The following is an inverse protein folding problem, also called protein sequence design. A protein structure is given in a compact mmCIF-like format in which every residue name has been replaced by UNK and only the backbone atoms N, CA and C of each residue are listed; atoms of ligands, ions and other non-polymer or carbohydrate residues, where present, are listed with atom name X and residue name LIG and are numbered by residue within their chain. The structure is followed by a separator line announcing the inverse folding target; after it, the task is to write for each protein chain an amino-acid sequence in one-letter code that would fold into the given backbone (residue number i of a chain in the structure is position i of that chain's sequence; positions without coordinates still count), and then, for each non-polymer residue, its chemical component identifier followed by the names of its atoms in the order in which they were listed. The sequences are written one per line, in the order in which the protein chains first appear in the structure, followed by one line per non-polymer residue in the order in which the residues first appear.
data_IF_749250215667
#
_entry.id   IF_749250215667
#
_cell.length_a   1.000
_cell.length_b   1.000
_cell.length_c   1.000
_cell.angle_alpha   90.00
_cell.angle_beta   90.00
_cell.angle_gamma   90.00
#
_symmetry.space_group_name_H-M   'P 1'
#
loop_
_entity.id
_entity.type
_entity.pdbx_description
1 polymer ?
#
# COMPACT_ATOMS: atom_id res chain seq x y z
N UNK A 1 -15.72 -6.75 22.15
CA UNK A 1 -14.33 -6.50 21.60
C UNK A 1 -13.84 -4.72 21.94
N UNK A 2 -12.49 -4.82 22.35
CA UNK A 2 -11.61 -3.22 22.71
C UNK A 2 -12.06 -2.86 20.86
N UNK A 3 -12.38 -1.85 20.62
CA UNK A 3 -12.79 -1.27 19.52
C UNK A 3 -11.00 -0.44 18.62
N UNK A 4 -10.84 -0.78 17.62
CA UNK A 4 -9.70 0.04 17.31
C UNK A 4 -9.69 1.38 16.81
N UNK A 5 -8.88 2.43 17.03
CA UNK A 5 -9.01 3.67 16.49
C UNK A 5 -7.91 3.78 15.82
N UNK A 6 -8.75 4.48 14.26
CA UNK A 6 -7.90 5.36 13.59
C UNK A 6 -8.22 6.72 13.12
N UNK A 7 -7.09 7.58 13.33
CA UNK A 7 -7.05 9.06 13.37
C UNK A 7 -6.05 9.30 12.29
N UNK A 8 -6.42 10.37 11.44
CA UNK A 8 -5.64 11.13 10.79
C UNK A 8 -5.94 12.75 11.03
N UNK A 9 -6.36 12.65 12.28
CA UNK A 9 -6.19 14.62 12.89
C UNK A 9 -5.13 14.42 13.73
N UNK A 10 -3.86 15.13 13.81
CA UNK A 10 -3.10 15.33 14.62
C UNK A 10 -3.33 15.20 16.05
N UNK A 11 -4.21 15.98 16.41
CA UNK A 11 -4.84 16.54 17.95
C UNK A 11 -5.20 15.71 18.25
N UNK A 12 -6.38 14.47 17.18
CA UNK A 12 -7.15 13.84 18.06
C UNK A 12 -6.66 12.49 18.46
N UNK A 13 -4.99 12.26 17.72
CA UNK A 13 -4.56 11.00 17.84
C UNK A 13 -3.22 11.09 19.26
N UNK A 14 -3.25 12.69 19.03
CA UNK A 14 -2.59 12.98 20.58
C UNK A 14 -3.37 12.87 21.78
N UNK A 15 -4.63 13.18 21.51
CA UNK A 15 -5.43 13.33 22.73
C UNK A 15 -5.85 11.39 23.38
N UNK A 16 -6.01 10.75 22.33
CA UNK A 16 -6.06 9.31 22.31
C UNK A 16 -4.90 8.59 22.97
N UNK A 17 -3.93 9.10 22.20
CA UNK A 17 -2.70 8.65 23.10
C UNK A 17 -2.04 8.59 24.53
N UNK A 18 -2.42 9.67 24.63
CA UNK A 18 -2.00 10.62 26.08
C UNK A 18 -2.97 9.94 26.69
N UNK A 19 -4.41 9.49 26.59
CA UNK A 19 -5.37 9.36 27.41
C UNK A 19 -5.33 7.29 27.47
N UNK A 20 -4.48 6.84 26.47
CA UNK A 20 -4.44 5.51 26.39
C UNK A 20 -3.51 5.62 27.75
N UNK A 21 -2.27 6.37 27.55
CA UNK A 21 -0.63 6.89 28.61
C UNK A 21 -1.22 6.96 29.48
N UNK A 22 -2.44 7.91 30.07
CA UNK A 22 -2.78 8.02 31.87
C UNK A 22 -3.42 6.82 31.81
N UNK A 23 -4.42 6.25 31.64
CA UNK A 23 -4.95 4.34 31.44
C UNK A 23 -4.08 3.89 31.80
N UNK A 24 -2.68 3.84 31.95
CA UNK A 24 -1.54 2.78 31.66
C UNK A 24 -1.78 1.03 30.58
N UNK A 25 -2.94 1.66 29.46
CA UNK A 25 -2.73 1.06 28.27
C UNK A 25 -2.00 0.83 27.00
N UNK A 26 -0.91 1.31 27.30
CA UNK A 26 0.20 1.56 26.13
C UNK A 26 0.81 0.33 25.97
N UNK A 27 1.04 -0.40 27.20
CA UNK A 27 2.16 -1.36 27.49
C UNK A 27 0.85 -2.75 26.28
N UNK A 28 -0.46 -2.63 26.57
CA UNK A 28 -1.06 -3.85 25.48
C UNK A 28 -1.88 -3.44 24.32
N UNK A 29 -2.05 -1.69 24.16
CA UNK A 29 -2.79 -1.50 22.94
C UNK A 29 -1.49 -1.31 21.89
N UNK A 30 -1.41 -2.07 20.62
CA UNK A 30 -0.51 -1.31 19.65
C UNK A 30 -0.41 0.24 19.28
N UNK A 31 0.57 0.56 18.66
CA UNK A 31 0.24 2.06 18.27
C UNK A 31 0.87 1.67 16.91
N UNK A 32 0.28 2.09 15.64
CA UNK A 32 1.11 1.81 14.46
C UNK A 32 0.74 3.28 13.64
N UNK A 33 1.83 3.68 13.02
CA UNK A 33 1.93 4.87 12.27
C UNK A 33 2.03 4.17 10.62
N UNK A 34 0.65 5.15 9.70
CA UNK A 34 0.10 4.07 8.33
C UNK A 34 0.44 5.52 7.49
N UNK A 35 1.51 5.08 6.03
CA UNK A 35 1.37 5.89 5.22
C UNK A 35 1.12 4.91 3.82
N UNK A 36 1.27 5.59 3.11
CA UNK A 36 0.24 5.04 1.95
C UNK A 36 -0.23 5.57 0.78
N UNK A 37 -0.77 4.51 0.16
CA UNK A 37 -1.16 5.35 -1.39
C UNK A 37 -2.72 5.10 -1.31
N UNK A 38 -3.34 4.69 -2.58
CA UNK A 38 -5.03 4.44 -2.35
C UNK A 38 -5.46 2.95 -1.91
N UNK A 39 -4.21 2.04 -1.90
CA UNK A 39 -4.45 0.77 -1.09
C UNK A 39 -5.39 1.17 0.02
N UNK A 40 -4.33 2.76 0.76
CA UNK A 40 -4.28 2.60 2.29
C UNK A 40 -5.70 3.79 2.27
N UNK A 41 -6.06 4.45 1.36
CA UNK A 41 -6.58 5.45 1.18
C UNK A 41 -7.94 5.41 0.06
N UNK A 42 -8.15 4.42 -0.70
CA UNK A 42 -9.71 4.63 -1.34
C UNK A 42 -10.58 5.38 -1.06
N UNK A 43 -11.15 6.38 -1.67
CA UNK A 43 -11.87 7.43 -1.34
C UNK A 43 -13.39 6.37 -1.62
N UNK A 44 -14.42 6.56 -0.85
CA UNK A 44 -15.77 6.19 -0.64
C UNK A 44 -15.79 4.69 -0.45
N UNK A 45 -15.00 3.93 -0.60
CA UNK A 45 -15.05 2.43 0.18
C UNK A 45 -13.61 1.87 0.84
N UNK A 46 -14.60 0.96 1.83
CA UNK A 46 -13.59 0.05 2.70
C UNK A 46 -12.05 -0.42 1.86
N UNK A 47 -11.00 -0.19 2.33
CA UNK A 47 -9.59 -0.59 1.59
C UNK A 47 -9.17 -0.97 2.73
N UNK A 48 -7.76 -1.68 2.26
CA UNK A 48 -7.43 -2.26 2.95
C UNK A 48 -6.76 -2.18 4.51
N UNK A 49 -6.54 -0.94 4.14
CA UNK A 49 -6.65 -0.26 6.14
C UNK A 49 -7.50 0.06 6.75
N UNK A 50 -8.59 0.16 5.96
CA UNK A 50 -9.74 0.23 6.59
C UNK A 50 -10.32 -1.32 7.64
N UNK A 51 -10.03 -2.41 7.10
CA UNK A 51 -10.14 -3.49 7.06
C UNK A 51 -9.03 -4.17 7.67
N UNK A 52 -7.78 -3.84 8.03
CA UNK A 52 -7.05 -3.59 9.24
C UNK A 52 -7.31 -3.60 10.45
N UNK A 53 -7.75 -2.32 10.42
CA UNK A 53 -7.96 -1.53 11.23
C UNK A 53 -9.38 -2.35 12.42
N UNK A 54 -10.06 -2.34 11.16
CA UNK A 54 -12.08 -2.60 11.63
C UNK A 54 -12.61 -3.71 11.01
N UNK A 55 -12.32 -5.03 11.44
CA UNK A 55 -12.35 -6.50 10.75
C UNK A 55 -14.03 -6.42 10.97
N UNK A 56 -14.58 -7.09 10.32
CA UNK A 56 -16.22 -7.60 9.51
C UNK A 56 -16.37 -7.90 11.03
N UNK A 57 -17.89 -8.12 11.46
CA UNK A 57 -18.43 -9.28 12.45
C UNK A 57 -18.46 -10.52 11.91
N UNK A 58 -18.06 -11.31 12.47
CA UNK A 58 -17.58 -12.59 12.06
C UNK A 58 -16.27 -13.58 12.22
N UNK A 59 -15.38 -12.05 12.26
CA UNK A 59 -13.94 -12.71 11.58
C UNK A 59 -13.30 -12.90 12.65
N UNK A 60 -13.85 -12.83 14.02
CA UNK A 60 -13.18 -13.84 15.10
C UNK A 60 -13.65 -15.01 15.15
N UNK A 61 -14.65 -15.32 14.74
CA UNK A 61 -15.42 -16.78 14.78
C UNK A 61 -14.53 -17.69 13.65
N UNK A 62 -14.65 -16.94 13.00
CA UNK A 62 -14.00 -17.41 11.68
C UNK A 62 -12.32 -17.53 11.53
N UNK A 63 -11.74 -17.45 13.28
CA UNK A 63 -10.54 -17.67 12.90
C UNK A 63 -9.19 -16.01 12.15
N UNK A 64 -10.04 -14.99 11.86
CA UNK A 64 -9.16 -14.27 11.48
C UNK A 64 -8.40 -13.31 12.43
N UNK A 65 -7.35 -13.10 12.51
CA UNK A 65 -6.73 -12.61 13.34
C UNK A 65 -7.22 -11.27 13.82
N UNK A 66 -6.91 -10.99 14.66
CA UNK A 66 -7.77 -9.89 15.85
C UNK A 66 -6.72 -9.02 16.88
N UNK A 67 -6.55 -7.56 17.10
CA UNK A 67 -6.19 -6.62 17.96
C UNK A 67 -7.10 -7.29 19.42
N UNK A 68 -6.32 -7.92 19.93
CA UNK A 68 -6.90 -8.44 21.50
C UNK A 68 -7.85 -7.20 22.50
N UNK A 69 -6.53 -5.97 22.38
CA UNK A 69 -6.90 -4.57 23.42
C UNK A 69 -7.68 -3.64 22.48
N UNK A 70 -7.96 -3.85 21.24
CA UNK A 70 -7.62 -3.07 19.92
C UNK A 70 -6.55 -2.12 19.51
N UNK A 71 -6.34 -1.28 18.72
CA UNK A 71 -5.06 -0.41 17.98
C UNK A 71 -5.32 1.10 18.03
N UNK A 72 -4.48 1.48 17.79
CA UNK A 72 -4.40 2.83 17.60
C UNK A 72 -3.66 2.91 16.44
N UNK A 73 -3.98 3.25 15.21
CA UNK A 73 -3.54 3.80 14.19
C UNK A 73 -3.76 5.72 13.56
N UNK A 74 -2.22 6.06 13.73
CA UNK A 74 -2.38 7.33 13.32
C UNK A 74 -2.03 7.03 11.75
N UNK A 75 -3.20 7.77 10.48
CA UNK A 75 -3.38 7.76 9.52
C UNK A 75 -2.86 9.11 8.96
N UNK A 76 -1.66 8.71 7.76
CA UNK A 76 -1.36 10.34 6.97
C UNK A 76 -1.46 9.81 5.89
N UNK A 77 -1.50 8.25 5.06
CA UNK A 77 -1.76 7.65 4.27
C UNK A 77 -2.51 8.92 2.42
N UNK A 78 -2.19 9.14 1.76
CA UNK A 78 -2.98 9.87 0.77
C UNK A 78 -3.26 9.04 -0.69
N UNK A 79 -3.87 8.92 -1.41
CA UNK A 79 -4.60 8.35 -2.99
C UNK A 79 -3.38 8.89 -3.61
N UNK A 80 -3.46 8.10 -4.35
CA UNK A 80 -2.02 8.50 -5.64
C UNK A 80 -0.96 9.33 -5.54
N UNK A 81 -0.45 8.60 -4.32
CA UNK A 81 0.68 9.38 -3.66
C UNK A 81 1.68 8.34 -4.21
N UNK A 82 3.07 8.51 -4.84
CA UNK A 82 4.22 8.13 -5.51
C UNK A 82 5.21 7.42 -4.36
N UNK A 83 6.10 6.56 -4.36
CA UNK A 83 7.05 6.07 -3.40
C UNK A 83 7.84 7.16 -3.96
N UNK A 84 8.71 6.84 -5.52
CA UNK A 84 9.92 7.63 -5.81
C UNK A 84 9.63 8.97 -5.87
N UNK A 85 10.46 10.02 -5.58
CA UNK A 85 10.34 11.61 -6.02
C UNK A 85 9.90 11.71 -7.26
N UNK A 86 10.73 11.02 -8.42
CA UNK A 86 10.81 11.37 -9.90
C UNK A 86 9.67 10.70 -10.51
N UNK A 87 8.86 11.90 -11.12
CA UNK A 87 7.88 11.53 -11.95
C UNK A 87 6.83 11.47 -10.62
N UNK A 88 6.51 12.22 -9.54
CA UNK A 88 5.50 12.25 -9.03
C UNK A 88 5.41 13.95 -8.58
N UNK A 89 3.89 14.46 -9.02
CA UNK A 89 3.82 15.82 -8.73
C UNK A 89 4.11 16.20 -7.87
N UNK A 90 3.91 17.40 -7.53
CA UNK A 90 4.55 18.44 -6.20
C UNK A 90 3.92 18.08 -4.57
N UNK A 91 4.50 17.17 -3.88
CA UNK A 91 3.82 16.74 -2.86
C UNK A 91 3.48 15.73 -2.51
N UNK A 92 3.59 14.80 -3.52
CA UNK A 92 2.55 13.73 -3.68
C UNK A 92 4.05 12.31 -3.90
N UNK A 93 4.88 13.03 -3.60
CA UNK A 93 6.28 11.52 -3.51
C UNK A 93 6.32 11.45 -1.93
N UNK A 94 6.06 10.39 -1.89
CA UNK A 94 6.10 9.73 -0.30
C UNK A 94 7.38 9.59 0.60
N UNK A 95 8.65 9.65 -0.06
CA UNK A 95 9.20 8.97 0.27
C UNK A 95 10.58 10.80 0.18
N UNK A 96 9.83 11.70 -0.53
CA UNK A 96 10.49 12.52 -0.56
C UNK A 96 11.11 13.32 0.92
N UNK A 97 12.30 13.87 0.90
CA UNK A 97 12.81 14.28 2.35
C UNK A 97 12.41 14.70 3.13
N UNK A 98 11.47 16.13 2.75
CA UNK A 98 10.38 16.56 3.46
C UNK A 98 9.27 15.78 4.12
N UNK A 99 9.26 15.11 3.56
CA UNK A 99 7.90 14.14 3.95
C UNK A 99 8.63 12.95 4.68
N UNK A 100 9.43 12.27 4.60
CA UNK A 100 10.63 12.00 5.45
C UNK A 100 10.77 12.07 6.88
N UNK A 101 11.17 13.44 6.61
CA UNK A 101 11.36 14.43 7.89
C UNK A 101 10.18 14.62 8.66
N UNK A 102 8.95 14.95 8.33
CA UNK A 102 7.55 15.28 8.73
C UNK A 102 7.43 14.15 9.66
N UNK A 103 6.93 12.47 9.03
CA UNK A 103 6.68 11.46 9.62
C UNK A 103 7.98 11.03 10.79
N UNK A 104 8.92 11.27 10.34
CA UNK A 104 10.14 10.96 11.82
C UNK A 104 9.71 11.90 12.76
N UNK A 105 9.15 13.24 12.88
CA UNK A 105 8.96 13.77 13.91
C UNK A 105 8.10 13.87 14.58
N UNK A 106 6.72 12.42 14.06
CA UNK A 106 5.72 11.64 14.84
C UNK A 106 6.32 10.81 15.04
N UNK A 107 6.96 9.94 14.43
CA UNK A 107 7.52 8.64 14.93
C UNK A 107 8.61 8.33 16.33
N UNK A 108 9.43 9.74 16.23
CA UNK A 108 10.58 9.48 17.09
C UNK A 108 9.64 10.03 18.85
N UNK A 109 8.21 11.21 18.43
CA UNK A 109 6.94 12.12 19.89
C UNK A 109 6.71 10.70 20.07
N UNK A 110 5.93 9.41 19.94
CA UNK A 110 5.10 8.59 19.92
C UNK A 110 5.79 7.23 19.55
N UNK A 111 5.44 6.49 20.88
CA UNK A 111 6.22 5.06 20.65
C UNK A 111 5.27 4.31 19.80
N UNK A 112 4.87 3.95 18.58
CA UNK A 112 4.96 3.35 17.51
C UNK A 112 5.45 2.09 17.54
N UNK A 113 4.81 0.97 17.60
CA UNK A 113 4.70 -0.59 17.73
C UNK A 113 5.43 -0.94 16.05
N UNK A 114 4.46 -0.63 14.70
CA UNK A 114 4.84 -0.31 13.84
C UNK A 114 4.68 0.37 12.99
N UNK A 115 5.57 0.63 11.58
CA UNK A 115 5.14 1.12 10.59
C UNK A 115 4.33 0.51 9.35
N UNK A 116 2.98 1.16 9.09
CA UNK A 116 2.39 0.32 8.14
C UNK A 116 2.65 0.82 6.36
N UNK A 117 3.02 0.14 5.27
CA UNK A 117 3.43 1.35 4.26
C UNK A 117 2.24 0.37 3.02
N UNK A 118 1.72 1.49 2.22
CA UNK A 118 1.39 1.14 0.96
C UNK A 118 1.88 1.95 -0.06
N UNK A 119 2.91 1.26 -1.02
CA UNK A 119 3.89 2.17 -1.86
C UNK A 119 3.99 1.62 -3.29
N UNK A 120 4.45 2.15 -3.98
CA UNK A 120 5.35 1.69 -4.91
C UNK A 120 4.27 1.35 -6.29
N UNK A 121 2.82 1.30 -5.94
CA UNK A 121 1.69 1.38 -7.09
C UNK A 121 1.82 2.01 -8.79
N UNK A 122 2.03 3.24 -7.95
CA UNK A 122 1.45 4.62 -8.78
C UNK A 122 2.84 4.47 -9.12
N UNK A 123 3.99 4.41 -9.05
CA UNK A 123 5.07 4.60 -9.70
C UNK A 123 5.43 4.42 -11.60
N UNK A 124 4.56 3.04 -11.20
CA UNK A 124 4.56 1.77 -12.37
C UNK A 124 3.18 2.10 -13.69
N UNK A 125 2.63 3.01 -13.48
CA UNK A 125 1.19 2.95 -13.90
C UNK A 125 0.89 4.88 -14.85
N UNK A 126 -0.47 5.31 -15.20
CA UNK A 126 -0.27 6.32 -15.59
C UNK A 126 0.66 6.83 -16.98
N UNK A 127 0.48 8.10 -16.74
CA UNK A 127 1.39 8.75 -17.66
C UNK A 127 3.20 8.34 -17.51
N UNK A 128 3.34 8.12 -16.47
CA UNK A 128 4.95 6.94 -16.31
C UNK A 128 4.56 6.18 -17.43
N UNK A 129 3.85 4.41 -17.23
CA UNK A 129 3.96 3.62 -18.08
C UNK A 129 3.46 4.16 -19.17
N UNK A 130 2.76 4.98 -19.97
CA UNK A 130 2.90 5.47 -21.19
C UNK A 130 4.15 6.57 -21.53
N UNK A 131 4.53 7.23 -20.95
CA UNK A 131 6.21 7.40 -21.20
C UNK A 131 7.43 6.19 -21.86
N UNK A 132 7.35 5.17 -20.45
CA UNK A 132 8.05 3.93 -20.96
C UNK A 132 7.66 3.30 -22.11
N UNK A 133 6.47 2.95 -22.49
CA UNK A 133 6.41 2.53 -23.55
C UNK A 133 6.59 3.15 -24.98
N UNK A 134 6.67 4.74 -24.77
CA UNK A 134 6.43 5.50 -25.90
C UNK A 134 7.42 5.07 -27.20
N UNK A 135 6.73 4.85 -28.11
CA UNK A 135 7.36 4.65 -29.74
C UNK A 135 7.32 3.30 -30.05
N UNK A 136 7.05 2.33 -28.40
CA UNK A 136 7.19 0.21 -28.91
C UNK A 136 5.40 0.36 -29.16
N UNK A 137 5.66 -0.60 -30.03
CA UNK A 137 4.66 -1.75 -30.98
C UNK A 137 4.74 -3.19 -31.51
N UNK A 138 3.87 -3.80 -30.70
CA UNK A 138 3.74 -5.25 -31.44
C UNK A 138 4.61 -6.17 -30.58
N UNK A 139 4.39 -5.91 -28.99
CA UNK A 139 5.76 -6.41 -27.91
C UNK A 139 5.09 -7.67 -27.28
N UNK A 140 5.72 -8.53 -26.74
CA UNK A 140 4.74 -9.57 -26.50
C UNK A 140 5.01 -9.02 -24.58
N UNK A 141 4.03 -9.78 -23.90
CA UNK A 141 4.43 -9.44 -22.53
C UNK A 141 5.80 -9.27 -21.69
N UNK A 142 6.69 -10.10 -22.56
CA UNK A 142 8.30 -10.33 -21.61
C UNK A 142 8.71 -9.12 -22.27
N UNK A 143 9.05 -8.89 -23.53
CA UNK A 143 9.09 -7.78 -24.25
C UNK A 143 9.34 -6.50 -23.59
N UNK A 144 7.94 -6.08 -23.38
CA UNK A 144 6.97 -4.98 -22.96
C UNK A 144 7.65 -4.94 -21.33
N UNK A 145 8.25 -5.79 -20.70
CA UNK A 145 8.52 -5.92 -18.95
C UNK A 145 10.17 -5.92 -19.39
N UNK A 146 10.76 -6.05 -20.69
CA UNK A 146 12.57 -6.05 -20.72
C UNK A 146 12.41 -4.36 -20.57
N UNK A 147 11.11 -3.34 -21.69
CA UNK A 147 11.63 -2.26 -21.75
C UNK A 147 11.61 -1.02 -20.48
N UNK A 148 10.32 -1.88 -19.32
CA UNK A 148 9.99 -1.41 -18.15
C UNK A 148 11.50 -1.45 -17.46
N UNK A 149 12.04 -2.72 -17.30
CA UNK A 149 12.96 -2.71 -16.57
C UNK A 149 14.22 -1.70 -17.37
N UNK A 150 14.55 -1.72 -18.54
CA UNK A 150 15.39 -1.07 -19.01
C UNK A 150 15.17 0.30 -18.58
N UNK A 151 14.22 1.40 -17.94
CA UNK A 151 13.82 2.40 -17.75
C UNK A 151 14.71 2.79 -16.46
N UNK A 152 15.02 1.30 -15.56
CA UNK A 152 15.74 1.87 -14.09
C UNK A 152 15.22 2.15 -12.91
N UNK A 153 13.67 2.12 -13.06
CA UNK A 153 12.22 2.42 -12.24
C UNK A 153 12.30 2.16 -11.11
N UNK A 154 12.58 0.33 -11.10
CA UNK A 154 12.63 -0.18 -10.10
C UNK A 154 13.72 0.36 -8.93
N UNK A 155 14.62 0.28 -9.50
CA UNK A 155 15.85 0.74 -8.78
C UNK A 155 15.80 2.44 -8.11
N UNK A 156 15.06 3.07 -9.09
CA UNK A 156 14.60 4.82 -8.52
C UNK A 156 14.02 4.38 -7.37
N UNK A 157 12.91 3.39 -7.12
CA UNK A 157 11.51 3.29 -6.28
C UNK A 157 12.60 2.54 -5.27
N UNK A 158 13.57 1.45 -5.36
CA UNK A 158 14.22 1.25 -4.27
C UNK A 158 14.58 1.84 -3.84
N UNK A 159 15.86 2.67 -3.91
CA UNK A 159 16.36 3.95 -3.64
C UNK A 159 15.42 4.90 -2.69
N UNK A 160 14.65 5.21 -3.27
CA UNK A 160 13.46 5.47 -2.11
C UNK A 160 13.09 4.85 -0.64
N UNK A 161 12.92 4.07 -1.13
CA UNK A 161 12.60 3.14 0.00
C UNK A 161 13.81 2.91 1.10
N UNK A 162 14.95 2.84 0.79
CA UNK A 162 16.07 2.76 1.55
C UNK A 162 16.40 3.92 2.02
N UNK A 163 16.64 4.65 1.43
CA UNK A 163 16.08 6.53 1.93
C UNK A 163 15.29 6.70 3.07
N UNK A 164 13.98 6.29 3.03
CA UNK A 164 12.94 5.78 4.57
C UNK A 164 13.35 5.09 5.19
N UNK A 165 13.62 3.96 5.08
CA UNK A 165 13.85 2.62 5.97
C UNK A 165 15.42 2.98 6.57
N UNK A 166 16.29 3.85 5.86
CA UNK A 166 17.54 4.00 6.73
C UNK A 166 17.47 5.58 7.94
N UNK A 167 16.32 6.29 7.22
CA UNK A 167 16.02 7.43 8.27
C UNK A 167 15.40 6.58 9.22
N UNK A 168 14.20 5.74 9.09
CA UNK A 168 13.82 5.18 10.19
C UNK A 168 14.39 3.86 11.29
N UNK A 169 15.07 3.70 10.32
CA UNK A 169 16.34 2.57 11.34
C UNK A 169 17.48 3.56 11.90
N UNK A 170 17.43 4.51 11.93
CA UNK A 170 18.65 5.45 12.49
C UNK A 170 17.92 6.15 13.97
N UNK A 171 16.67 6.55 13.61
CA UNK A 171 15.73 7.32 14.40
C UNK A 171 15.14 6.10 15.70
N UNK A 172 14.81 5.41 15.24
CA UNK A 172 14.29 4.13 16.33
C UNK A 172 14.71 2.49 15.87
N UNK A 173 16.00 2.13 15.95
CA UNK A 173 16.12 0.62 15.16
C UNK A 173 15.13 -0.31 16.23
N UNK A 174 14.69 -1.38 15.76
CA UNK A 174 14.36 -2.43 15.80
C UNK A 174 12.43 -2.37 15.70
N UNK A 175 12.16 -1.09 15.59
CA UNK A 175 10.22 -0.89 15.02
C UNK A 175 10.59 -1.78 13.87
N UNK A 176 9.35 -2.28 13.83
CA UNK A 176 8.79 -2.90 12.07
C UNK A 176 8.43 -2.49 11.44
N UNK A 177 8.71 -2.27 9.89
CA UNK A 177 8.15 -1.38 8.79
C UNK A 177 7.66 -2.55 8.56
N UNK A 178 6.25 -2.43 8.18
CA UNK A 178 5.43 -3.94 7.46
C UNK A 178 5.11 -2.92 5.93
N UNK A 179 5.39 -3.58 4.95
CA UNK A 179 4.87 -3.06 3.39
C UNK A 179 3.84 -4.40 2.83
N UNK A 180 3.39 -3.98 1.61
CA UNK A 180 2.74 -5.29 0.94
C UNK A 180 3.23 -5.27 -0.35
N UNK A 181 3.35 -6.32 -0.89
CA UNK A 181 3.30 -6.55 -2.46
C UNK A 181 1.91 -6.34 -2.72
N UNK A 182 1.81 -5.82 -4.50
CA UNK A 182 0.54 -5.79 -4.67
C UNK A 182 0.00 -7.14 -5.22
N UNK A 183 -1.85 -7.33 -5.60
CA UNK A 183 -1.89 -8.44 -6.13
C UNK A 183 -1.98 -8.78 -7.36
N UNK A 184 -2.76 -9.71 -8.48
CA UNK A 184 -2.54 -9.46 -9.54
C UNK A 184 -3.76 -9.33 -10.21
N UNK A 185 -4.12 -7.66 -10.96
CA UNK A 185 -5.27 -7.50 -11.40
C UNK A 185 -5.76 -8.25 -12.62
N UNK A 186 -7.28 -8.34 -12.35
CA UNK A 186 -7.59 -8.68 -13.13
C UNK A 186 -8.57 -8.33 -14.43
N UNK A 187 -9.15 -7.21 -14.04
CA UNK A 187 -9.92 -6.26 -14.70
C UNK A 187 -8.89 -5.28 -15.86
N UNK A 188 -7.75 -5.47 -16.59
CA UNK A 188 -6.96 -4.37 -16.85
C UNK A 188 -8.00 -4.06 -17.99
N UNK A 189 -7.71 -2.42 -18.31
CA UNK A 189 -8.58 -1.76 -19.19
C UNK A 189 -10.29 -1.24 -18.66
N UNK A 190 -10.49 -1.61 -17.41
CA UNK A 190 -11.35 -1.06 -16.64
C UNK A 190 -11.17 0.05 -15.87
N UNK A 191 -11.77 1.11 -16.38
CA UNK A 191 -12.06 1.67 -14.90
C UNK A 191 -12.85 1.83 -14.39
N UNK A 192 -13.13 2.83 -12.87
CA UNK A 192 -13.61 2.18 -11.67
C UNK A 192 -15.36 2.40 -11.52
N UNK A 193 -16.20 1.20 -11.39
CA UNK A 193 -17.81 1.12 -11.48
C UNK A 193 -17.79 1.93 -10.16
N UNK A 194 -18.64 3.26 -10.62
CA UNK A 194 -19.10 4.24 -8.97
C UNK A 194 -20.86 3.66 -9.25
N UNK A 195 -20.94 3.11 -7.93
CA UNK A 195 -22.53 2.32 -7.90
C UNK A 195 -23.35 4.18 -7.57
N UNK A 196 -24.61 3.67 -8.05
CA UNK A 196 -25.68 4.75 -8.39
C UNK A 196 -25.62 5.87 -7.76
N UNK A 197 -25.31 5.07 -6.09
CA UNK A 197 -25.47 5.71 -4.70
C UNK A 197 -24.82 6.78 -4.68
N UNK A 198 -23.69 7.11 -5.38
CA UNK A 198 -22.44 8.19 -5.46
C UNK A 198 -22.58 9.37 -6.95
N UNK A 199 -23.68 9.07 -7.43
CA UNK A 199 -23.29 9.81 -8.92
C UNK A 199 -22.93 11.76 -8.82
N UNK A 200 -23.61 12.13 -7.40
CA UNK A 200 -23.23 13.63 -6.82
C UNK A 200 -21.33 13.32 -6.28
N UNK A 201 -21.13 12.57 -5.96
CA UNK A 201 -19.23 12.54 -5.90
C UNK A 201 -18.50 12.10 -7.14
N UNK A 202 -19.49 11.25 -7.84
CA UNK A 202 -18.80 10.79 -9.09
C UNK A 202 -17.85 11.82 -9.99
N UNK A 203 -18.67 12.77 -9.81
CA UNK A 203 -18.26 14.12 -10.81
C UNK A 203 -17.32 14.71 -10.46
N UNK A 204 -17.08 14.80 -9.18
CA UNK A 204 -15.58 15.36 -8.57
C UNK A 204 -14.69 14.49 -8.42
N UNK A 205 -14.84 12.76 -8.37
CA UNK A 205 -13.80 12.05 -8.52
C UNK A 205 -13.26 12.11 -10.41
N UNK A 206 -13.94 12.33 -11.39
CA UNK A 206 -13.86 11.93 -12.77
C UNK A 206 -12.40 12.19 -12.75
N UNK A 207 -11.26 12.27 -12.45
CA UNK A 207 -9.34 12.98 -12.62
C UNK A 207 -9.25 11.34 -12.12
N UNK A 208 -9.71 10.81 -11.22
CA UNK A 208 -8.96 9.35 -10.64
C UNK A 208 -9.89 7.68 -10.96
N UNK A 209 -10.71 8.43 -11.92
CA UNK A 209 -11.19 7.03 -11.95
C UNK A 209 -10.25 5.78 -13.10
N UNK A 210 -9.50 6.00 -13.80
CA UNK A 210 -9.14 5.11 -14.82
C UNK A 210 -9.84 4.88 -16.03
N UNK A 211 -9.18 4.19 -16.76
CA UNK A 211 -8.08 3.20 -16.54
C UNK A 211 -7.17 4.01 -16.64
N UNK A 212 -5.76 3.62 -15.84
CA UNK A 212 -4.33 4.03 -15.73
C UNK A 212 -3.59 3.12 -16.48
N UNK A 213 -3.36 1.86 -17.09
CA UNK A 213 -3.06 0.78 -17.30
C UNK A 213 -3.56 0.50 -18.72
N UNK A 214 -4.34 -0.01 -19.03
CA UNK A 214 -5.47 -0.27 -20.68
C UNK A 214 -4.39 0.66 -21.33
N UNK A 215 -5.23 1.96 -21.41
CA UNK A 215 -4.95 2.60 -22.31
C UNK A 215 -3.16 2.80 -23.14
N UNK A 216 -2.21 2.42 -22.48
CA UNK A 216 -1.02 2.61 -22.17
C UNK A 216 -0.58 1.34 -22.43
N UNK A 217 -1.09 -0.01 -22.96
CA UNK A 217 -0.66 -1.37 -23.51
C UNK A 217 -1.71 -1.58 -24.67
N UNK A 218 -2.48 -0.77 -24.90
CA UNK A 218 -3.59 -1.30 -25.65
C UNK A 218 -2.83 -0.92 -27.30
N UNK A 219 -2.68 -1.52 -28.51
CA UNK A 219 -1.80 -1.52 -29.56
C UNK A 219 -0.45 -1.14 -29.39
N UNK A 220 0.09 -1.68 -28.21
CA UNK A 220 1.53 -1.83 -27.68
C UNK A 220 1.64 -3.47 -27.49
N UNK A 221 0.65 -4.36 -26.71
CA UNK A 221 1.17 -5.52 -26.41
C UNK A 221 0.11 -5.98 -27.09
N UNK A 222 1.01 -7.03 -27.57
CA UNK A 222 0.10 -7.97 -28.67
C UNK A 222 -1.10 -9.08 -28.03
N UNK A 223 -1.97 -9.61 -28.08
CA UNK A 223 -2.47 -10.69 -28.10
C UNK A 223 -3.78 -10.32 -26.70
N UNK A 224 -4.35 -8.82 -26.64
CA UNK A 224 -5.43 -8.39 -26.05
C UNK A 224 -5.15 -8.84 -24.25
N UNK A 225 -6.15 -8.87 -23.67
CA UNK A 225 -6.47 -9.03 -22.26
C UNK A 225 -5.60 -9.79 -21.27
N UNK A 226 -5.46 -10.87 -21.99
CA UNK A 226 -4.47 -12.19 -21.50
C UNK A 226 -2.89 -11.50 -21.45
N UNK A 227 -2.54 -11.43 -22.65
CA UNK A 227 -1.36 -10.48 -22.75
C UNK A 227 -0.94 -9.53 -21.72
N UNK A 228 -1.95 -8.59 -21.83
CA UNK A 228 -1.82 -7.43 -20.46
C UNK A 228 -1.55 -7.80 -19.31
N UNK A 229 -2.46 -8.93 -18.55
CA UNK A 229 -2.39 -9.58 -17.44
C UNK A 229 -1.31 -9.90 -17.02
N UNK A 230 -0.51 -10.87 -18.25
CA UNK A 230 0.75 -11.24 -18.10
C UNK A 230 1.72 -10.35 -18.33
N UNK A 231 1.76 -9.18 -18.58
CA UNK A 231 2.58 -8.20 -18.87
C UNK A 231 2.66 -7.41 -17.03
N UNK A 232 1.12 -6.94 -16.69
CA UNK A 232 1.35 -6.26 -15.20
C UNK A 232 1.69 -7.49 -14.24
N UNK A 233 1.44 -8.98 -14.57
CA UNK A 233 1.98 -9.96 -13.24
C UNK A 233 3.20 -9.77 -13.15
N UNK A 234 3.90 -9.48 -14.52
CA UNK A 234 5.78 -9.40 -14.56
C UNK A 234 5.95 -8.23 -13.53
N UNK A 235 5.31 -7.10 -14.26
CA UNK A 235 5.68 -6.09 -13.52
C UNK A 235 5.53 -5.88 -11.47
N UNK A 236 4.53 -6.38 -11.17
CA UNK A 236 4.65 -6.78 -9.75
C UNK A 236 5.43 -7.61 -9.32
N UNK A 237 5.81 -8.82 -10.08
CA UNK A 237 6.34 -9.82 -9.74
C UNK A 237 7.96 -9.14 -9.89
N UNK A 238 8.17 -8.28 -10.88
CA UNK A 238 9.11 -7.40 -11.12
C UNK A 238 9.43 -6.19 -9.58
N UNK A 239 8.30 -6.01 -9.02
CA UNK A 239 8.55 -5.14 -8.14
C UNK A 239 8.76 -5.87 -6.78
N UNK A 240 8.36 -7.14 -6.47
CA UNK A 240 8.94 -7.80 -5.43
C UNK A 240 10.37 -8.40 -5.53
N UNK A 241 10.54 -8.99 -6.65
CA UNK A 241 11.92 -9.24 -6.92
C UNK A 241 13.03 -8.10 -6.79
N UNK A 242 13.19 -6.97 -7.20
CA UNK A 242 14.06 -6.07 -7.28
C UNK A 242 13.95 -4.90 -6.39
N UNK A 243 12.56 -4.86 -5.31
CA UNK A 243 11.99 -3.89 -4.74
C UNK A 243 12.33 -4.34 -3.35
N UNK A 244 11.27 -5.16 -2.96
CA UNK A 244 10.48 -5.54 -2.12
C UNK A 244 11.77 -6.50 -1.28
N UNK A 245 11.80 -7.72 -2.33
CA UNK A 245 13.30 -9.09 -1.83
C UNK A 245 14.52 -8.38 -1.38
N UNK A 246 15.07 -7.27 -1.92
CA UNK A 246 16.52 -6.69 -1.56
C UNK A 246 16.16 -6.05 -0.33
N UNK A 247 15.31 -5.57 0.00
CA UNK A 247 15.05 -4.16 1.54
C UNK A 247 15.17 -5.46 1.84
N UNK A 248 14.56 -6.66 2.27
CA UNK A 248 14.06 -7.47 3.19
C UNK A 248 15.16 -8.14 3.84
N UNK A 249 15.92 -8.54 2.92
CA UNK A 249 17.84 -9.18 2.90
C UNK A 249 18.52 -8.26 2.83
N UNK A 250 18.25 -6.74 2.83
CA UNK A 250 19.38 -5.90 3.81
C UNK A 250 19.51 -5.79 5.23
N UNK A 251 20.63 -6.80 5.46
CA UNK A 251 21.31 -7.09 7.00
C UNK A 251 21.63 -5.30 7.44
N UNK A 252 21.98 -4.96 6.96
CA UNK A 252 22.04 -3.46 7.61
C UNK A 252 20.58 -2.43 8.17
N UNK A 253 19.33 -3.36 7.82
CA UNK A 253 18.36 -2.69 8.35
C UNK A 253 17.67 -3.60 9.47
N UNK A 254 18.71 -4.23 9.97
CA UNK A 254 18.86 -5.11 10.93
C UNK A 254 17.76 -6.07 10.83
N UNK A 255 16.70 -6.29 10.19
CA UNK A 255 15.90 -7.02 10.07
C UNK A 255 14.22 -6.44 10.57
N UNK A 256 14.38 -5.04 10.12
CA UNK A 256 13.28 -4.01 10.68
C UNK A 256 12.18 -3.46 9.08
N UNK A 257 12.64 -4.58 7.98
CA UNK A 257 11.61 -4.15 7.00
C UNK A 257 11.38 -5.77 6.71
N UNK A 258 10.10 -5.72 6.50
CA UNK A 258 9.17 -7.10 5.96
C UNK A 258 8.05 -6.53 4.69
N UNK A 259 7.76 -7.54 4.29
CA UNK A 259 6.29 -7.03 3.27
C UNK A 259 5.37 -8.38 3.24
N UNK A 260 4.27 -8.41 3.35
CA UNK A 260 3.43 -9.18 3.28
C UNK A 260 3.32 -10.02 1.61
N UNK A 261 3.46 -10.43 1.44
CA UNK A 261 2.91 -11.58 -0.21
C UNK A 261 1.63 -11.78 -0.26
N UNK A 262 0.78 -10.22 -1.29
CA UNK A 262 -0.43 -10.68 -1.60
C UNK A 262 -0.88 -11.24 -2.77
N UNK A 263 0.20 -11.48 -3.90
CA UNK A 263 0.62 -12.23 -4.76
C UNK A 263 -0.85 -13.19 -5.34
N UNK A 264 -1.60 -13.42 -6.10
CA UNK A 264 -2.59 -14.26 -6.03
C UNK A 264 -3.04 -15.11 -5.08
N UNK A 265 -3.68 -14.01 -4.76
CA UNK A 265 -4.81 -14.36 -3.24
C UNK A 265 -6.38 -13.95 -4.12
N UNK A 266 -6.52 -13.08 -4.38
CA UNK A 266 -7.45 -12.69 -5.85
C UNK A 266 -7.68 -13.28 -7.03
N UNK A 267 -8.22 -14.41 -7.22
CA UNK A 267 -8.48 -15.52 -7.99
C UNK A 267 -9.58 -14.82 -9.39
N UNK A 268 -10.91 -13.97 -9.11
CA UNK A 268 -11.68 -14.15 -9.33
C UNK A 268 -12.06 -12.31 -9.67
N UNK A 269 -12.56 -12.12 -11.19
CA UNK A 269 -12.89 -11.00 -11.55
C UNK A 269 -13.62 -9.58 -10.55
N UNK A 270 -14.80 -10.76 -10.13
CA UNK A 270 -15.60 -10.05 -9.23
C UNK A 270 -15.12 -9.68 -7.64
N UNK A 271 -13.82 -9.74 -7.57
CA UNK A 271 -13.18 -9.47 -6.39
C UNK A 271 -11.94 -7.97 -7.05
N UNK A 272 -12.14 -7.44 -8.02
CA UNK A 272 -11.53 -5.90 -8.32
C UNK A 272 -12.86 -4.96 -8.81
N UNK A 273 -12.52 -4.29 -8.19
CA UNK A 273 -13.32 -3.06 -8.90
C UNK A 273 -12.88 -2.09 -10.20
N UNK A 274 -11.55 -2.25 -10.35
CA UNK A 274 -10.77 -1.78 -11.74
C UNK A 274 -9.98 -2.31 -11.76
N UNK A 275 -8.74 -2.06 -12.77
CA UNK A 275 -7.43 -1.87 -12.90
C UNK A 275 -6.54 -2.16 -12.00
N UNK A 276 -6.68 -1.69 -10.87
CA UNK A 276 -5.71 -1.59 -9.89
C UNK A 276 -6.65 -1.52 -8.31
N UNK A 277 -7.61 -1.54 -8.41
CA UNK A 277 -8.38 -1.56 -6.61
C UNK A 277 -9.12 -2.90 -6.49
N UNK A 278 -8.92 -3.84 -5.91
CA UNK A 278 -9.69 -4.64 -5.10
C UNK A 278 -11.23 -4.03 -4.51
N UNK A 279 -12.05 -4.59 -5.06
CA UNK A 279 -13.51 -4.82 -3.98
C UNK A 279 -13.73 -4.72 -2.81
N UNK A 280 -14.60 -4.39 -2.13
CA UNK A 280 -14.22 -3.94 -0.61
C UNK A 280 -14.19 -5.73 0.32
N UNK A 281 -14.99 -6.78 -0.51
CA UNK A 281 -14.62 -7.88 -0.42
C UNK A 281 -12.97 -8.31 -0.58
N UNK A 282 -12.36 -8.32 -1.51
CA UNK A 282 -10.79 -8.54 -1.89
C UNK A 282 -10.55 -7.47 -0.66
N UNK A 283 -10.40 -6.47 -0.59
CA UNK A 283 -9.26 -5.93 0.50
C UNK A 283 -9.54 -6.36 1.93
N UNK A 284 -10.95 -6.95 2.10
CA UNK A 284 -11.28 -7.69 3.24
C UNK A 284 -10.49 -9.05 3.28
N UNK A 285 -10.35 -9.82 2.95
CA UNK A 285 -9.70 -11.00 2.26
C UNK A 285 -8.24 -10.46 2.30
N UNK A 286 -7.77 -9.85 1.90
CA UNK A 286 -6.23 -9.12 1.65
C UNK A 286 -5.89 -9.07 3.19
N UNK A 287 -6.61 -8.15 4.23
CA UNK A 287 -6.54 -7.51 4.99
C UNK A 287 -6.71 -8.58 6.03
N UNK A 288 -6.53 -9.42 5.85
CA UNK A 288 -7.30 -10.90 6.91
C UNK A 288 -5.14 -11.45 7.20
N UNK A 289 -4.57 -11.28 5.59
CA UNK A 289 -3.47 -12.14 5.55
C UNK A 289 -2.93 -10.88 6.39
N UNK A 290 -2.46 -9.43 6.17
CA UNK A 290 -1.66 -8.39 6.64
C UNK A 290 -2.17 -8.44 7.75
N UNK A 291 -3.16 -8.73 8.44
CA UNK A 291 -3.13 -8.91 9.67
C UNK A 291 -2.70 -9.70 10.68
N UNK A 292 -2.66 -10.84 10.04
CA UNK A 292 -2.42 -12.57 10.79
C UNK A 292 -0.53 -11.57 10.87
N UNK A 293 0.07 -11.32 9.91
CA UNK A 293 1.57 -10.74 9.67
C UNK A 293 2.18 -9.71 10.50
N UNK A 294 1.45 -8.83 10.40
CA UNK A 294 0.72 -7.79 11.62
C UNK A 294 1.43 -7.74 12.82
N UNK A 295 0.54 -8.75 13.84
CA UNK A 295 0.44 -9.64 14.91
C UNK A 295 1.11 -10.17 15.27
N UNK A 296 2.29 -11.00 14.14
CA UNK A 296 3.52 -11.71 14.76
C UNK A 296 4.40 -11.07 15.10
N UNK A 297 4.57 -10.04 14.54
CA UNK A 297 5.66 -8.76 14.40
C UNK A 297 5.37 -7.43 15.78
N UNK A 298 4.42 -7.89 16.60
CA UNK A 298 4.24 -6.67 17.15
C UNK A 298 4.65 -7.29 19.11
N UNK A 299 5.16 -6.89 19.97
CA UNK A 299 5.44 -7.25 20.99
C UNK A 299 4.34 -7.89 21.33
N UNK A 300 4.80 -9.17 22.25
CA UNK A 300 3.95 -10.24 22.62
C UNK A 300 2.42 -9.68 23.63
N UNK A 301 2.65 -8.62 24.56
CA UNK A 301 1.83 -7.79 25.18
C UNK A 301 0.69 -7.44 24.75
N UNK A 302 0.93 -7.18 23.26
CA UNK A 302 -0.13 -6.48 22.24
C UNK A 302 -0.40 -7.01 21.31
N UNK A 303 -0.78 -8.44 21.38
CA UNK A 303 -1.14 -9.12 20.18
C UNK A 303 -2.60 -9.51 20.70
#
# INVERSE_FOLDING_TARGET
MPISSALSQRGQFRAMYMGLKAQHRLDRTPVMLCEGDSWFSTPLSMNLLDWIVSPAPGDEERGVPQFGQGGLFFRVERSGDHAAPQGAAPGRAMFAKDNIDDLLGWFTRYDFDAVLLSAGGNDFVDTWLHGALAGSAHLDPAEAFEVIVSTGRYEQVRTAYEMFLRAFHTARPGVPILAHSYDYPRRIGSAAELGLGNLGVAALLKKSEGPWIGPNVEGVIDGGIDAWRAFVRRMIDGFVERVLEPLKRDSSLGGMFDYVDLRGQLTQDTQWNDEMHPTEAGFHQLAGIFRGRLIEKLPATKR
#
